data_IF_878199217750
#
_entry.id   IF_878199217750
#
_cell.length_a   1.000
_cell.length_b   1.000
_cell.length_c   1.000
_cell.angle_alpha   90.00
_cell.angle_beta   90.00
_cell.angle_gamma   90.00
#
_symmetry.space_group_name_H-M   'P 1'
#
loop_
_entity.id
_entity.type
_entity.pdbx_description
1 polymer ?
#
# COMPACT_ATOMS: atom_id res chain seq x y z
N UNK A 1 7.43 8.67 16.72
CA UNK A 1 7.02 9.50 15.24
C UNK A 1 6.06 10.28 15.21
N UNK A 2 5.51 10.91 14.92
CA UNK A 2 4.66 11.47 14.80
C UNK A 2 4.60 12.73 13.08
N UNK A 3 3.69 12.01 12.29
CA UNK A 3 3.50 12.63 10.99
C UNK A 3 2.23 12.98 11.07
N UNK A 4 2.22 14.50 10.44
CA UNK A 4 0.70 15.31 10.54
C UNK A 4 0.66 16.35 9.19
N UNK A 5 -0.55 16.09 8.45
CA UNK A 5 -0.72 16.46 7.65
C UNK A 5 -2.23 17.45 7.98
N UNK A 6 -2.40 18.90 7.29
CA UNK A 6 -2.91 20.00 8.12
C UNK A 6 -3.27 20.45 6.19
N UNK A 7 -4.83 20.36 6.24
CA UNK A 7 -5.67 20.92 5.32
C UNK A 7 -6.70 22.27 5.79
N UNK A 8 -5.90 23.49 5.46
CA UNK A 8 -6.68 24.92 5.68
C UNK A 8 -7.56 25.22 5.05
N UNK A 9 -8.24 24.58 3.85
CA UNK A 9 -8.77 24.83 3.09
C UNK A 9 -10.45 24.33 3.36
N UNK A 10 -10.00 22.79 3.94
CA UNK A 10 -11.33 21.85 4.28
C UNK A 10 -11.25 21.81 6.05
N UNK A 11 -10.35 22.61 6.49
CA UNK A 11 -9.93 22.53 7.81
C UNK A 11 -9.77 20.92 8.68
N UNK A 12 -9.40 19.76 8.08
CA UNK A 12 -9.17 19.17 9.25
C UNK A 12 -7.35 18.68 9.10
N UNK A 13 -7.43 17.86 9.89
CA UNK A 13 -6.25 17.36 9.99
C UNK A 13 -5.81 15.95 10.45
N UNK A 14 -4.50 15.25 9.37
CA UNK A 14 -4.67 13.43 9.40
C UNK A 14 -3.15 13.56 10.13
N UNK A 15 -3.51 12.10 10.90
CA UNK A 15 -1.58 11.73 11.19
C UNK A 15 -1.41 10.21 11.88
N UNK A 16 -0.47 9.68 11.62
CA UNK A 16 0.05 8.83 12.28
C UNK A 16 0.93 9.19 13.59
N UNK A 17 0.88 8.28 14.51
CA UNK A 17 1.43 8.38 15.86
C UNK A 17 2.11 6.97 16.09
N UNK A 18 3.20 7.19 16.57
CA UNK A 18 3.46 6.02 16.81
C UNK A 18 4.83 6.40 17.99
N UNK A 19 4.39 5.61 19.22
CA UNK A 19 5.30 6.06 20.52
C UNK A 19 6.38 5.88 20.62
N UNK A 20 6.73 4.56 20.50
CA UNK A 20 8.11 4.04 20.17
C UNK A 20 7.92 2.72 19.36
N UNK A 21 9.14 2.17 18.63
CA UNK A 21 9.51 1.27 18.37
C UNK A 21 10.89 0.45 18.81
N UNK A 22 10.76 -0.14 19.17
CA UNK A 22 12.14 -1.09 19.92
C UNK A 22 12.23 -2.31 18.92
N UNK A 23 13.78 -2.60 18.66
CA UNK A 23 14.25 -3.98 17.93
C UNK A 23 14.80 -4.64 18.99
N UNK A 24 14.57 -5.50 19.49
CA UNK A 24 15.51 -6.45 20.23
C UNK A 24 16.29 -7.73 19.46
N UNK A 25 17.36 -7.95 19.23
CA UNK A 25 17.44 -9.23 18.90
C UNK A 25 17.57 -10.03 20.24
N UNK A 26 17.04 -10.87 19.80
CA UNK A 26 17.12 -12.18 20.99
C UNK A 26 18.37 -12.86 20.54
N UNK A 27 19.46 -12.54 21.35
CA UNK A 27 21.12 -13.30 20.95
C UNK A 27 21.20 -14.66 21.30
N UNK A 28 20.07 -15.45 20.35
CA UNK A 28 20.63 -16.82 20.36
C UNK A 28 20.59 -17.34 18.43
N UNK A 29 21.71 -16.79 18.20
CA UNK A 29 22.26 -17.44 16.78
C UNK A 29 22.26 -19.03 16.94
N UNK A 30 21.32 -19.81 16.74
CA UNK A 30 21.36 -21.20 16.57
C UNK A 30 21.18 -21.52 15.50
N UNK A 31 23.19 -21.92 14.86
CA UNK A 31 22.99 -22.49 13.32
C UNK A 31 22.58 -21.68 12.36
N UNK A 32 23.37 -20.04 12.82
CA UNK A 32 23.12 -19.60 11.31
C UNK A 32 21.81 -18.52 11.16
N UNK A 33 20.77 -19.35 11.86
CA UNK A 33 19.61 -18.39 12.21
C UNK A 33 19.47 -16.81 12.71
N UNK A 34 19.01 -16.18 12.55
CA UNK A 34 18.92 -14.69 13.71
C UNK A 34 17.16 -14.16 14.02
N UNK A 35 17.20 -14.49 15.04
CA UNK A 35 15.84 -14.11 15.46
C UNK A 35 15.55 -12.59 16.31
N UNK A 36 14.92 -11.76 15.32
CA UNK A 36 14.71 -10.98 16.05
C UNK A 36 12.80 -10.38 16.62
N UNK A 37 12.77 -9.62 17.53
CA UNK A 37 11.92 -9.46 17.96
C UNK A 37 11.28 -7.81 17.64
N UNK A 38 10.53 -7.11 17.17
CA UNK A 38 10.53 -5.70 16.84
C UNK A 38 9.27 -5.35 17.57
N UNK A 39 8.89 -4.45 18.41
CA UNK A 39 7.90 -4.24 19.16
C UNK A 39 7.09 -2.72 18.69
N UNK A 40 5.89 -2.51 18.34
CA UNK A 40 5.63 -1.04 17.81
C UNK A 40 4.35 -0.84 19.03
N UNK A 41 4.67 0.57 19.50
CA UNK A 41 3.89 0.37 20.74
C UNK A 41 2.80 1.81 20.43
N UNK A 42 1.88 1.72 20.73
CA UNK A 42 0.74 2.90 20.31
C UNK A 42 0.96 3.16 19.05
N UNK A 43 0.66 2.30 17.94
CA UNK A 43 0.44 2.99 16.37
C UNK A 43 -0.75 2.90 16.39
N UNK A 44 -1.03 4.39 16.03
CA UNK A 44 -2.54 5.03 15.77
C UNK A 44 -2.33 5.49 14.23
N UNK A 45 -3.65 5.58 13.91
CA UNK A 45 -4.30 6.98 13.00
C UNK A 45 -5.54 7.77 12.78
N UNK A 46 -5.12 9.23 13.11
CA UNK A 46 -6.39 10.11 13.14
C UNK A 46 -6.70 11.18 12.30
N UNK A 47 -7.57 11.36 12.84
CA UNK A 47 -8.38 12.55 11.46
C UNK A 47 -9.06 13.12 12.11
N UNK A 48 -9.02 14.57 12.46
CA UNK A 48 -9.76 15.62 13.26
C UNK A 48 -10.60 16.38 12.24
N UNK A 49 -11.49 16.20 12.75
CA UNK A 49 -12.71 17.13 11.78
C UNK A 49 -13.09 18.49 11.46
N UNK A 50 -12.09 19.01 12.76
CA UNK A 50 -12.00 20.58 12.88
C UNK A 50 -10.71 21.15 13.18
N UNK A 51 -9.90 21.47 11.95
CA UNK A 51 -8.77 22.29 12.44
C UNK A 51 -9.11 23.79 12.91
N UNK A 52 -8.93 23.99 14.10
CA UNK A 52 -9.17 25.34 14.47
C UNK A 52 -8.05 26.44 14.13
N UNK A 53 -6.77 25.34 14.11
CA UNK A 53 -5.78 26.55 14.05
C UNK A 53 -4.44 26.24 13.52
N UNK A 54 -3.71 25.74 12.44
CA UNK A 54 -2.00 25.21 12.04
C UNK A 54 -1.52 25.39 13.84
N UNK A 55 -1.23 23.69 13.64
CA UNK A 55 0.04 23.85 14.37
C UNK A 55 1.29 24.35 14.12
N UNK A 56 1.33 24.36 12.70
CA UNK A 56 2.57 24.60 11.84
C UNK A 56 3.13 26.19 11.84
N UNK A 57 1.84 27.18 12.66
CA UNK A 57 1.92 28.75 12.30
C UNK A 57 2.66 29.17 13.54
N UNK A 58 2.76 27.97 14.93
CA UNK A 58 3.36 28.46 16.24
C UNK A 58 4.81 28.19 15.99
N UNK A 59 5.29 29.28 17.41
CA UNK A 59 6.63 28.85 17.17
C UNK A 59 7.31 27.39 17.44
N UNK A 60 8.73 27.36 17.22
CA UNK A 60 9.13 26.09 17.33
C UNK A 60 8.95 25.22 17.70
N UNK A 61 9.32 25.85 19.81
CA UNK A 61 9.13 25.23 20.92
C UNK A 61 7.49 24.63 21.47
N UNK A 62 6.67 25.64 20.88
CA UNK A 62 5.20 25.05 21.19
C UNK A 62 5.01 24.13 19.97
N UNK A 63 5.73 24.81 18.97
CA UNK A 63 5.18 23.27 17.87
C UNK A 63 5.74 22.13 18.43
N UNK A 64 6.70 21.97 19.01
CA UNK A 64 7.64 20.92 19.67
C UNK A 64 6.67 19.88 20.46
N UNK A 65 6.43 20.86 21.61
CA UNK A 65 5.50 20.54 22.51
C UNK A 65 3.93 20.01 22.40
N UNK A 66 2.98 20.93 21.17
CA UNK A 66 2.16 20.02 20.88
C UNK A 66 2.10 18.75 20.00
N UNK A 67 3.01 19.08 19.32
CA UNK A 67 3.30 17.11 18.24
C UNK A 67 3.34 16.07 19.40
N UNK A 68 4.34 16.69 20.38
CA UNK A 68 4.43 15.47 20.97
C UNK A 68 3.15 15.56 22.27
N UNK A 69 2.36 16.26 22.48
CA UNK A 69 1.06 15.92 23.23
C UNK A 69 -0.05 15.38 22.66
N UNK A 70 0.18 15.48 21.31
CA UNK A 70 -1.08 14.40 20.31
C UNK A 70 -0.69 13.23 20.13
N UNK A 71 0.62 12.36 20.38
CA UNK A 71 1.09 11.12 20.79
C UNK A 71 0.24 10.82 21.69
N UNK A 72 -0.53 9.83 21.82
CA UNK A 72 -1.16 9.02 22.70
C UNK A 72 -0.41 8.91 23.96
N UNK A 73 -0.51 9.09 25.47
CA UNK A 73 0.04 8.39 26.00
C UNK A 73 -1.27 7.59 27.16
N UNK A 74 -0.91 6.41 27.04
CA UNK A 74 -1.80 5.72 28.59
C UNK A 74 -3.10 5.79 28.37
N UNK A 75 -3.75 5.33 28.01
CA UNK A 75 -5.30 5.81 28.01
C UNK A 75 -6.03 7.10 28.22
N UNK A 76 -5.20 7.67 27.69
CA UNK A 76 -5.78 9.54 27.86
C UNK A 76 -5.24 9.55 26.02
N UNK A 77 -6.62 9.39 25.36
CA UNK A 77 -7.17 9.99 24.51
C UNK A 77 -6.94 11.30 24.03
N UNK A 78 -5.67 11.86 23.03
CA UNK A 78 -5.96 13.05 23.06
C UNK A 78 -7.22 13.79 22.35
N UNK A 79 -7.48 15.02 22.38
CA UNK A 79 -8.52 15.45 21.87
C UNK A 79 -8.40 15.36 20.67
N UNK A 80 -7.79 14.31 19.85
CA UNK A 80 -7.66 13.92 18.69
C UNK A 80 -8.57 12.53 17.91
N UNK A 81 -9.63 12.69 17.10
CA UNK A 81 -10.30 11.34 17.02
C UNK A 81 -9.95 10.48 15.75
N UNK A 82 -9.34 9.23 16.44
CA UNK A 82 -8.89 7.95 16.35
C UNK A 82 -9.68 7.34 15.35
N UNK A 83 -9.01 7.30 13.84
CA UNK A 83 -9.67 6.23 13.23
C UNK A 83 -8.99 4.78 13.05
N UNK A 84 -7.75 4.59 13.89
CA UNK A 84 -7.66 3.26 13.97
C UNK A 84 -7.10 3.73 15.41
N UNK A 85 -7.32 3.42 16.71
CA UNK A 85 -7.34 3.50 17.76
C UNK A 85 -5.44 3.08 17.81
N UNK A 86 -4.40 3.80 19.05
CA UNK A 86 -3.54 3.43 18.81
C UNK A 86 -3.86 1.61 19.58
N UNK A 87 -2.67 1.27 18.87
CA UNK A 87 -2.55 -0.71 18.80
C UNK A 87 -1.24 -0.58 19.10
N UNK A 88 -0.70 -2.03 20.21
CA UNK A 88 0.42 -2.23 20.28
C UNK A 88 0.53 -3.32 19.38
N UNK A 89 1.37 -3.89 18.99
CA UNK A 89 1.95 -5.16 18.53
C UNK A 89 3.41 -5.54 17.96
N UNK A 90 3.51 -7.26 18.02
CA UNK A 90 4.49 -7.42 17.74
C UNK A 90 4.92 -8.66 16.61
N UNK A 91 6.24 -7.99 16.04
CA UNK A 91 6.73 -8.57 14.90
C UNK A 91 8.01 -9.76 15.36
N UNK A 92 7.99 -10.45 15.39
CA UNK A 92 8.60 -11.47 15.29
C UNK A 92 9.09 -12.20 13.26
N UNK A 93 10.40 -11.84 13.55
CA UNK A 93 11.02 -12.03 12.57
C UNK A 93 12.23 -12.92 12.55
N UNK A 94 12.12 -14.61 11.86
CA UNK A 94 13.20 -15.28 11.77
C UNK A 94 13.92 -14.95 10.39
N UNK A 95 15.50 -14.88 10.21
CA UNK A 95 16.05 -14.95 8.96
C UNK A 95 16.98 -15.97 9.25
N UNK A 96 16.49 -16.99 7.94
CA UNK A 96 17.71 -17.83 7.65
C UNK A 96 18.73 -17.28 6.86
N UNK A 97 20.20 -16.98 7.79
CA UNK A 97 21.68 -16.88 7.00
C UNK A 97 22.49 -17.63 6.20
N UNK A 98 21.98 -19.05 6.53
CA UNK A 98 22.71 -20.33 5.80
C UNK A 98 22.31 -19.99 4.02
N UNK A 99 23.16 -20.54 3.63
CA UNK A 99 23.20 -20.45 2.22
C UNK A 99 23.13 -22.05 1.61
N UNK A 100 23.45 -22.66 2.39
CA UNK A 100 23.40 -24.08 2.24
C UNK A 100 22.31 -24.68 1.99
N UNK A 101 22.90 -25.40 0.74
CA UNK A 101 21.09 -26.50 -0.22
C UNK A 101 20.79 -27.95 0.75
N UNK A 102 21.13 -27.74 1.89
CA UNK A 102 20.74 -29.44 3.06
C UNK A 102 19.54 -28.42 3.53
N UNK A 103 19.49 -27.49 4.09
CA UNK A 103 18.37 -27.00 4.79
C UNK A 103 17.41 -26.50 3.86
N UNK A 104 16.84 -26.75 2.99
CA UNK A 104 15.86 -26.30 1.74
C UNK A 104 14.58 -26.24 2.58
N UNK A 105 14.23 -27.46 3.76
CA UNK A 105 12.93 -26.99 4.73
C UNK A 105 12.30 -25.99 5.34
N UNK A 106 13.72 -25.43 5.61
CA UNK A 106 13.42 -23.56 6.51
C UNK A 106 13.41 -22.61 5.78
N UNK A 107 12.24 -21.65 5.84
CA UNK A 107 12.23 -20.32 5.22
C UNK A 107 13.45 -19.54 5.01
N UNK A 108 13.49 -18.82 4.16
CA UNK A 108 14.55 -17.90 3.93
C UNK A 108 14.54 -16.33 5.04
N UNK A 109 12.97 -16.39 4.94
CA UNK A 109 12.39 -15.50 5.88
C UNK A 109 11.37 -15.88 6.74
N UNK A 110 10.97 -15.48 7.81
CA UNK A 110 9.60 -15.91 8.22
C UNK A 110 9.36 -14.30 9.03
N UNK A 111 7.99 -13.93 8.93
CA UNK A 111 7.69 -12.39 9.63
C UNK A 111 6.36 -12.97 10.33
N UNK A 112 5.85 -13.20 11.45
CA UNK A 112 5.14 -13.12 12.48
C UNK A 112 4.15 -12.07 13.03
N UNK A 113 3.74 -11.35 12.29
CA UNK A 113 2.81 -10.04 13.33
C UNK A 113 1.67 -10.53 13.78
N UNK A 114 1.32 -10.63 15.09
CA UNK A 114 0.68 -10.88 16.64
C UNK A 114 -0.18 -9.68 16.81
N UNK A 115 -1.35 -9.49 16.36
CA UNK A 115 -2.06 -8.05 16.66
C UNK A 115 -3.39 -8.95 17.88
N UNK A 116 -3.17 -8.49 18.78
CA UNK A 116 -4.35 -8.84 19.96
C UNK A 116 -5.93 -8.42 19.35
N UNK A 117 -6.15 -6.92 19.19
CA UNK A 117 -6.94 -5.99 18.94
C UNK A 117 -6.73 -4.98 18.27
N UNK A 118 -7.52 -4.86 16.69
CA UNK A 118 -7.87 -3.49 16.01
C UNK A 118 -8.99 -2.91 16.18
N UNK A 119 -8.93 -1.88 16.57
CA UNK A 119 -10.44 -0.89 17.10
C UNK A 119 -10.63 -0.05 15.54
N UNK A 120 -10.74 -0.16 14.58
CA UNK A 120 -11.21 0.69 13.74
C UNK A 120 -12.49 1.73 14.06
N UNK A 121 -12.71 2.73 13.80
CA UNK A 121 -14.11 3.73 13.99
C UNK A 121 -14.16 4.44 13.43
N UNK A 122 -14.73 4.95 12.44
CA UNK A 122 -15.06 6.42 11.16
C UNK A 122 -16.35 7.10 11.48
N UNK A 123 -16.16 8.18 11.52
CA UNK A 123 -17.61 9.35 11.74
C UNK A 123 -18.07 9.43 10.36
N UNK A 124 -19.00 9.84 10.02
CA UNK A 124 -19.68 10.11 8.61
C UNK A 124 -19.13 11.26 8.01
N UNK A 125 -18.41 12.24 9.37
CA UNK A 125 -17.80 13.28 8.71
C UNK A 125 -16.66 13.28 7.71
N UNK A 126 -15.85 12.32 8.91
CA UNK A 126 -14.23 11.58 8.39
C UNK A 126 -14.16 11.17 7.26
N UNK A 127 -15.37 10.10 7.14
CA UNK A 127 -15.48 9.03 5.82
C UNK A 127 -15.78 10.51 5.09
N UNK A 128 -16.97 11.36 4.70
CA UNK A 128 -16.88 11.96 4.10
C UNK A 128 -15.67 13.19 3.31
N UNK A 129 -14.93 13.96 4.49
CA UNK A 129 -13.69 13.91 4.46
C UNK A 129 -12.55 13.38 3.32
N UNK A 130 -12.62 12.22 4.03
CA UNK A 130 -11.48 11.36 3.14
C UNK A 130 -12.10 10.97 1.81
N UNK A 131 -13.43 10.76 1.31
CA UNK A 131 -13.50 10.57 -0.34
C UNK A 131 -13.59 12.18 -0.78
N UNK A 132 -13.69 13.35 -0.18
CA UNK A 132 -13.64 14.54 -0.76
C UNK A 132 -11.75 14.55 -1.18
N UNK A 133 -10.85 14.24 -0.06
CA UNK A 133 -9.55 14.53 -0.39
C UNK A 133 -8.87 12.92 -1.38
N UNK A 134 -9.84 11.95 -1.05
CA UNK A 134 -9.39 10.83 -2.36
C UNK A 134 -9.62 11.50 -3.82
N UNK A 135 -11.08 12.11 -3.94
CA UNK A 135 -11.56 12.89 -5.21
C UNK A 135 -10.04 13.50 -5.92
N UNK A 136 -10.10 14.26 -4.58
CA UNK A 136 -8.93 15.76 -5.51
C UNK A 136 -7.46 15.07 -5.66
N UNK A 137 -7.16 14.06 -4.80
CA UNK A 137 -5.83 13.39 -5.38
C UNK A 137 -6.22 12.69 -6.81
N UNK A 138 -7.49 12.34 -6.88
CA UNK A 138 -7.28 12.01 -8.02
C UNK A 138 -7.49 13.10 -9.49
N UNK A 139 -7.94 13.78 -8.95
CA UNK A 139 -8.03 15.45 -10.16
C UNK A 139 -6.68 16.13 -9.76
N UNK A 140 -5.79 15.70 -8.68
CA UNK A 140 -4.73 16.17 -9.26
C UNK A 140 -3.28 15.89 -10.06
N UNK A 141 -3.63 14.41 -9.67
CA UNK A 141 -2.83 13.33 -10.73
C UNK A 141 -3.31 13.69 -12.10
N UNK A 142 -4.65 13.95 -12.59
CA UNK A 142 -5.27 14.05 -13.40
C UNK A 142 -4.33 15.58 -14.27
N UNK A 143 -4.77 16.39 -13.15
CA UNK A 143 -4.43 17.96 -13.52
C UNK A 143 -2.60 18.14 -13.99
N UNK A 144 -2.02 17.17 -12.67
CA UNK A 144 -0.46 17.03 -12.89
C UNK A 144 0.11 16.37 -14.36
N UNK A 145 -0.73 15.51 -14.64
CA UNK A 145 -0.27 14.61 -16.26
C UNK A 145 -1.11 15.74 -17.15
N UNK A 146 -2.02 16.39 -17.24
CA UNK A 146 -1.82 16.96 -18.68
C UNK A 146 -1.83 18.69 -17.90
N UNK A 147 -1.26 19.20 -17.14
CA UNK A 147 -0.83 20.91 -16.76
C UNK A 147 -0.15 21.19 -18.30
N UNK A 148 0.79 20.10 -19.09
CA UNK A 148 1.31 21.04 -20.13
C UNK A 148 0.56 21.28 -21.28
N UNK A 149 -0.37 20.51 -21.62
CA UNK A 149 -1.37 20.91 -22.43
C UNK A 149 -3.20 22.47 -21.92
N UNK A 150 -2.76 22.60 -20.91
CA UNK A 150 -3.24 23.70 -19.79
C UNK A 150 -3.13 25.20 -20.64
N UNK A 151 -4.17 25.93 -21.38
CA UNK A 151 -3.56 27.56 -21.77
C UNK A 151 -3.32 28.35 -20.53
N UNK A 152 -1.93 28.99 -20.57
CA UNK A 152 -1.34 29.53 -19.66
C UNK A 152 -1.99 30.97 -19.93
N UNK A 153 -2.54 31.56 -18.81
CA UNK A 153 -2.80 33.24 -18.59
C UNK A 153 -4.28 33.64 -19.30
N UNK A 154 -4.90 32.41 -20.64
CA UNK A 154 -6.31 32.98 -20.89
C UNK A 154 -7.24 32.38 -19.59
N UNK A 155 -8.36 32.96 -19.60
CA UNK A 155 -9.42 32.21 -18.58
C UNK A 155 -10.46 31.95 -20.07
N UNK A 156 -11.41 30.68 -19.57
CA UNK A 156 -12.15 30.09 -20.95
C UNK A 156 -13.08 30.85 -21.62
N UNK A 157 -13.50 32.07 -20.60
CA UNK A 157 -14.02 33.47 -21.52
C UNK A 157 -13.12 34.26 -22.79
N UNK A 158 -12.07 34.43 -21.95
CA UNK A 158 -10.75 34.74 -23.21
C UNK A 158 -10.70 34.09 -24.34
N UNK A 159 -10.54 32.83 -24.30
CA UNK A 159 -10.00 32.20 -25.31
C UNK A 159 -10.75 30.55 -25.45
N UNK A 160 -11.91 30.46 -25.59
CA UNK A 160 -12.79 28.99 -25.59
C UNK A 160 -12.19 28.26 -26.43
N UNK A 161 -11.44 28.39 -27.70
CA UNK A 161 -11.16 27.31 -28.50
C UNK A 161 -9.77 26.54 -28.38
N UNK A 162 -8.83 27.55 -27.00
CA UNK A 162 -7.84 26.90 -26.76
C UNK A 162 -8.21 26.02 -25.63
N UNK A 163 -9.31 25.89 -25.07
CA UNK A 163 -10.01 25.61 -23.78
C UNK A 163 -10.18 24.00 -24.28
N UNK A 164 -11.19 24.33 -25.39
CA UNK A 164 -11.53 23.28 -26.23
C UNK A 164 -10.72 22.33 -27.05
N UNK A 165 -9.50 22.89 -27.27
CA UNK A 165 -8.57 21.66 -27.78
C UNK A 165 -7.73 21.01 -26.18
N UNK A 166 -7.43 22.34 -25.27
CA UNK A 166 -6.86 21.32 -24.12
C UNK A 166 -7.64 20.50 -24.18
N UNK A 167 -9.18 20.25 -23.59
CA UNK A 167 -10.16 19.00 -23.27
C UNK A 167 -10.29 17.71 -24.20
N UNK A 168 -9.86 18.30 -25.60
CA UNK A 168 -9.79 17.01 -26.68
C UNK A 168 -8.96 16.61 -26.41
N UNK A 169 -7.43 17.16 -26.08
CA UNK A 169 -6.41 16.91 -26.21
C UNK A 169 -6.07 15.49 -25.03
N UNK A 170 -6.85 16.02 -23.56
CA UNK A 170 -6.41 15.32 -22.41
C UNK A 170 -7.33 14.52 -22.44
N UNK A 171 -8.66 14.34 -22.97
CA UNK A 171 -9.53 12.97 -23.21
C UNK A 171 -9.19 12.62 -24.80
N UNK A 172 -8.25 12.50 -25.81
CA UNK A 172 -7.58 11.67 -26.57
C UNK A 172 -6.63 11.39 -26.64
N UNK A 173 -5.47 11.91 -25.48
CA UNK A 173 -4.21 11.21 -25.66
C UNK A 173 -4.11 9.79 -24.79
N UNK A 174 -4.96 9.82 -23.51
CA UNK A 174 -4.34 8.17 -23.09
C UNK A 174 -5.77 7.27 -24.22
N UNK A 175 -6.08 7.57 -24.63
CA UNK A 175 -6.99 6.67 -26.09
C UNK A 175 -5.97 6.15 -27.06
N UNK A 176 -5.22 7.64 -27.74
CA UNK A 176 -4.02 7.27 -28.36
C UNK A 176 -3.23 6.45 -28.25
N UNK A 177 -2.73 6.88 -27.08
CA UNK A 177 -1.87 5.90 -26.05
C UNK A 177 -1.73 4.42 -25.60
N UNK A 178 -3.05 4.28 -25.55
CA UNK A 178 -3.80 2.64 -25.38
C UNK A 178 -3.21 2.19 -26.59
N UNK A 179 -3.57 2.74 -27.78
CA UNK A 179 -3.99 2.21 -29.22
C UNK A 179 -2.56 2.34 -29.34
N UNK A 180 -2.10 3.09 -29.37
CA UNK A 180 -0.36 3.18 -29.71
C UNK A 180 0.40 1.72 -29.59
N UNK A 181 0.37 2.12 -28.05
CA UNK A 181 0.96 0.77 -27.14
C UNK A 181 0.48 -0.76 -27.55
N UNK A 182 -0.89 -0.70 -27.87
CA UNK A 182 -1.54 -1.74 -28.77
C UNK A 182 -1.38 -2.52 -29.65
N UNK A 183 -0.41 -1.11 -30.66
CA UNK A 183 -0.60 -1.82 -31.77
C UNK A 183 0.75 -2.68 -32.30
N UNK A 184 0.62 -3.97 -33.41
CA UNK A 184 1.90 -4.37 -33.30
C UNK A 184 2.87 -3.88 -34.16
N UNK A 185 2.97 -2.56 -34.29
CA UNK A 185 4.01 -2.01 -34.94
C UNK A 185 5.02 -1.98 -33.78
N UNK A 186 4.48 -0.95 -32.78
CA UNK A 186 4.94 -0.61 -31.07
C UNK A 186 5.53 -1.82 -30.94
N UNK A 187 4.63 -2.77 -30.37
CA UNK A 187 4.81 -3.89 -29.55
C UNK A 187 6.07 -4.64 -30.05
N UNK A 188 6.27 -4.48 -31.44
CA UNK A 188 7.34 -5.11 -32.59
C UNK A 188 8.53 -4.43 -32.25
N UNK A 189 8.60 -2.95 -31.96
CA UNK A 189 9.24 -1.79 -32.41
C UNK A 189 10.04 -2.26 -30.56
N UNK A 190 9.33 -2.13 -29.51
CA UNK A 190 9.86 -2.14 -28.74
C UNK A 190 10.49 -3.53 -27.95
N UNK A 191 9.97 -4.40 -28.12
CA UNK A 191 10.65 -5.68 -28.16
C UNK A 191 12.19 -5.64 -28.69
N UNK A 192 12.32 -4.99 -29.86
CA UNK A 192 13.39 -5.30 -30.79
C UNK A 192 14.30 -4.21 -29.75
N UNK A 193 13.94 -2.94 -29.50
CA UNK A 193 14.71 -2.25 -28.14
C UNK A 193 14.82 -2.59 -27.07
N UNK A 194 13.95 -3.09 -26.40
CA UNK A 194 14.25 -4.45 -25.26
C UNK A 194 15.62 -5.23 -25.63
N UNK A 195 15.40 -5.99 -26.52
CA UNK A 195 16.32 -6.87 -26.65
C UNK A 195 17.78 -6.37 -27.29
N UNK A 196 17.84 -4.97 -27.87
CA UNK A 196 19.05 -4.28 -28.52
C UNK A 196 19.71 -3.49 -26.89
N UNK A 197 18.54 -3.03 -26.34
CA UNK A 197 19.42 -2.87 -25.01
C UNK A 197 19.73 -3.30 -24.11
N UNK A 198 18.79 -4.32 -23.78
CA UNK A 198 20.04 -5.57 -22.97
C UNK A 198 20.90 -6.30 -23.29
N UNK A 199 21.40 -6.09 -24.74
CA UNK A 199 22.73 -6.68 -25.57
C UNK A 199 23.66 -5.55 -25.08
N UNK A 200 23.27 -4.98 -25.34
CA UNK A 200 24.49 -3.58 -25.20
C UNK A 200 24.54 -3.12 -23.72
N UNK A 201 23.65 -3.23 -23.04
CA UNK A 201 23.60 -2.69 -21.28
C UNK A 201 24.96 -4.08 -20.52
N UNK A 202 24.52 -5.75 -21.00
CA UNK A 202 25.12 -6.84 -20.88
C UNK A 202 26.67 -6.91 -21.38
N UNK A 203 27.19 -5.66 -22.12
CA UNK A 203 28.42 -6.04 -22.94
C UNK A 203 28.98 -4.87 -21.76
N UNK A 204 28.16 -3.80 -21.66
CA UNK A 204 28.71 -2.28 -20.68
C UNK A 204 29.35 -3.09 -19.48
N UNK A 205 28.52 -3.94 -19.06
CA UNK A 205 28.79 -4.64 -17.59
C UNK A 205 29.80 -5.72 -16.82
N UNK A 206 29.95 -6.86 -18.28
CA UNK A 206 31.05 -7.54 -18.59
C UNK A 206 32.43 -7.15 -19.09
N UNK A 207 32.34 -5.57 -19.96
CA UNK A 207 33.56 -5.84 -20.36
C UNK A 207 34.27 -4.79 -19.63
N UNK A 208 35.70 -4.68 -19.79
CA UNK A 208 36.65 -3.74 -18.49
C UNK A 208 36.85 -2.88 -19.31
N UNK A 209 37.03 -3.00 -20.88
CA UNK A 209 37.19 -1.77 -21.48
C UNK A 209 35.54 -1.46 -22.76
N UNK A 210 34.59 -1.00 -22.55
CA UNK A 210 33.55 -1.03 -22.57
C UNK A 210 33.89 0.76 -22.90
N UNK A 211 33.80 1.02 -24.53
CA UNK A 211 33.60 2.63 -24.93
C UNK A 211 32.36 2.85 -24.74
N UNK A 212 31.46 3.28 -24.06
CA UNK A 212 30.11 4.08 -24.20
C UNK A 212 30.03 3.88 -26.06
N UNK A 213 29.23 2.89 -26.39
CA UNK A 213 28.59 3.11 -28.09
C UNK A 213 27.68 3.96 -27.96
N UNK A 214 27.50 5.30 -29.34
CA UNK A 214 26.89 6.01 -29.45
C UNK A 214 25.56 5.51 -29.54
N UNK A 215 24.92 4.48 -29.89
CA UNK A 215 23.55 3.50 -30.05
C UNK A 215 23.17 3.19 -28.22
N UNK A 216 23.89 3.13 -27.09
CA UNK A 216 23.18 2.79 -26.05
C UNK A 216 23.02 4.44 -25.64
N UNK A 217 23.60 5.22 -25.38
CA UNK A 217 22.97 6.75 -25.24
C UNK A 217 21.88 7.02 -25.79
N UNK A 218 21.80 6.27 -27.43
CA UNK A 218 21.13 6.84 -28.30
C UNK A 218 19.31 6.18 -27.72
N UNK A 219 19.61 5.06 -27.42
CA UNK A 219 18.87 4.42 -27.03
C UNK A 219 18.33 4.71 -25.42
N UNK A 220 19.53 5.27 -24.52
CA UNK A 220 18.81 5.74 -23.23
C UNK A 220 17.85 6.93 -23.17
N UNK A 221 17.94 7.74 -24.51
CA UNK A 221 17.77 8.74 -24.70
C UNK A 221 16.67 8.81 -25.34
N UNK A 222 15.93 7.31 -26.10
CA UNK A 222 14.53 7.29 -26.20
C UNK A 222 13.67 6.44 -25.45
N UNK A 223 14.00 5.96 -24.30
CA UNK A 223 13.58 4.69 -23.69
C UNK A 223 12.70 5.41 -22.80
N UNK A 224 11.90 5.23 -22.45
CA UNK A 224 11.45 5.74 -20.92
C UNK A 224 12.16 5.50 -19.38
N UNK A 225 12.59 6.19 -18.39
CA UNK A 225 13.07 5.78 -17.53
C UNK A 225 12.44 4.27 -16.27
N UNK A 226 11.23 4.36 -16.79
CA UNK A 226 10.70 2.94 -16.38
C UNK A 226 11.30 1.62 -17.01
N UNK A 227 11.27 1.88 -18.65
CA UNK A 227 11.39 0.80 -19.27
C UNK A 227 13.25 0.53 -19.06
N UNK A 228 13.95 1.97 -19.15
CA UNK A 228 15.33 1.78 -18.97
C UNK A 228 16.01 0.61 -17.44
N UNK A 229 14.84 1.14 -16.45
CA UNK A 229 15.18 0.45 -14.94
C UNK A 229 14.58 -0.83 -15.16
N UNK A 230 13.37 -0.88 -15.93
CA UNK A 230 13.07 -2.25 -15.89
C UNK A 230 14.01 -3.54 -16.80
N UNK A 231 14.25 -3.14 -17.68
CA UNK A 231 15.47 -3.67 -18.74
C UNK A 231 17.12 -4.07 -18.08
N UNK A 232 17.00 -3.22 -17.82
CA UNK A 232 18.96 -3.26 -16.40
C UNK A 232 18.30 -4.06 -15.20
N UNK A 233 17.09 -4.40 -14.52
CA UNK A 233 17.16 -4.94 -13.41
C UNK A 233 16.82 -6.45 -14.28
N UNK A 234 16.75 -7.06 -15.29
CA UNK A 234 16.22 -7.77 -16.57
C UNK A 234 18.10 -8.55 -16.52
N UNK A 235 19.04 -7.75 -16.54
CA UNK A 235 19.84 -8.07 -17.25
C UNK A 235 21.25 -7.99 -16.08
N UNK A 236 20.65 -7.19 -15.06
CA UNK A 236 21.96 -7.42 -13.88
C UNK A 236 21.60 -8.84 -12.97
N UNK A 237 20.14 -9.17 -12.88
CA UNK A 237 19.69 -10.01 -12.16
C UNK A 237 20.70 -10.97 -12.29
N UNK A 238 21.11 -11.88 -13.55
CA UNK A 238 21.70 -12.77 -13.73
C UNK A 238 23.25 -12.97 -13.64
N UNK A 239 23.71 -11.45 -13.80
CA UNK A 239 25.16 -10.73 -13.71
C UNK A 239 25.41 -10.89 -12.15
N UNK A 240 24.91 -10.39 -11.22
CA UNK A 240 25.02 -10.12 -9.80
C UNK A 240 24.53 -11.57 -9.19
N UNK A 241 23.96 -12.47 -9.32
CA UNK A 241 24.15 -13.98 -8.98
C UNK A 241 25.34 -14.32 -9.27
N UNK A 242 26.04 -14.43 -10.59
CA UNK A 242 27.33 -14.80 -10.75
C UNK A 242 28.77 -14.23 -10.23
N UNK A 243 28.38 -12.62 -9.55
CA UNK A 243 29.27 -12.00 -8.92
C UNK A 243 29.64 -12.43 -7.31
N UNK A 244 27.88 -12.71 -6.59
CA UNK A 244 27.83 -12.82 -5.26
C UNK A 244 28.60 -14.14 -4.79
N UNK A 245 28.23 -15.39 -5.69
CA UNK A 245 29.34 -16.43 -5.47
C UNK A 245 30.23 -16.16 -4.96
N UNK A 246 31.39 -14.37 -5.70
CA UNK A 246 32.41 -14.53 -5.55
C UNK A 246 32.72 -13.44 -4.36
N UNK A 247 31.84 -13.24 -3.95
CA UNK A 247 32.01 -11.94 -2.38
C UNK A 247 30.99 -11.85 -1.46
N UNK A 248 31.51 -13.46 -0.79
CA UNK A 248 30.46 -13.25 0.07
C UNK A 248 31.68 -13.23 1.95
N UNK A 249 32.44 -12.47 1.60
CA UNK A 249 33.62 -12.82 2.45
C UNK A 249 33.57 -11.26 3.05
N UNK A 250 32.68 -10.21 2.98
CA UNK A 250 33.09 -8.49 3.34
C UNK A 250 31.75 -8.14 3.63
N UNK A 251 31.11 -7.99 4.75
CA UNK A 251 30.55 -7.34 5.11
C UNK A 251 28.58 -7.43 5.30
N UNK A 252 28.23 -8.18 6.10
CA UNK A 252 27.05 -7.94 6.47
C UNK A 252 26.96 -7.72 7.72
N UNK A 253 26.16 -6.74 7.99
CA UNK A 253 26.04 -6.33 9.43
C UNK A 253 25.14 -5.25 9.81
N UNK A 254 24.39 -4.37 9.68
CA UNK A 254 23.61 -3.62 10.74
C UNK A 254 22.66 -2.94 9.42
N UNK A 255 22.61 -2.64 8.43
CA UNK A 255 21.60 -1.91 7.53
C UNK A 255 20.85 -2.58 6.69
N UNK A 256 20.50 -3.89 6.45
CA UNK A 256 18.98 -4.60 5.92
C UNK A 256 17.74 -4.44 6.72
N UNK A 257 17.58 -3.58 7.76
CA UNK A 257 15.64 -4.06 8.43
C UNK A 257 15.32 -2.67 8.43
N UNK A 258 15.59 -1.45 7.91
CA UNK A 258 14.47 -0.89 7.76
C UNK A 258 13.80 -0.25 6.43
N UNK A 259 13.96 -0.91 5.29
CA UNK A 259 13.96 -0.46 4.41
C UNK A 259 12.62 -1.34 3.71
N UNK A 260 12.65 -2.36 4.06
CA UNK A 260 11.34 -3.34 3.62
C UNK A 260 10.08 -3.03 4.31
N UNK A 261 9.88 -2.44 5.19
CA UNK A 261 8.52 -1.83 5.91
C UNK A 261 7.86 -0.93 5.21
N UNK A 262 8.28 -0.40 4.01
CA UNK A 262 7.58 0.92 3.72
C UNK A 262 7.66 0.63 2.56
N UNK A 263 7.50 -0.03 1.58
CA UNK A 263 6.72 0.02 0.27
C UNK A 263 5.74 -0.83 0.01
N UNK A 264 4.59 0.07 -0.12
CA UNK A 264 3.67 0.21 -0.94
C UNK A 264 4.28 1.07 -2.63
N UNK A 265 3.69 0.06 -3.58
CA UNK A 265 4.05 0.92 -4.77
C UNK A 265 3.55 2.50 -4.98
N UNK A 266 4.65 3.11 -4.84
CA UNK A 266 4.79 4.64 -5.02
C UNK A 266 5.18 5.07 -6.65
N UNK A 267 4.15 5.00 -7.29
CA UNK A 267 4.36 5.80 -8.66
C UNK A 267 5.40 7.01 -8.53
N UNK A 268 6.48 6.82 -8.81
CA UNK A 268 7.77 8.04 -8.88
C UNK A 268 6.64 9.32 -9.17
N UNK A 269 6.52 10.64 -8.62
CA UNK A 269 5.88 11.64 -8.97
C UNK A 269 6.65 12.89 -8.94
N UNK A 270 7.61 13.11 -9.60
CA UNK A 270 8.52 14.69 -9.73
C UNK A 270 8.41 15.17 -8.60
N UNK A 271 9.46 15.26 -8.09
CA UNK A 271 9.89 16.26 -6.74
C UNK A 271 11.33 16.59 -7.28
N UNK A 272 11.21 18.14 -7.23
CA UNK A 272 12.47 18.43 -7.55
C UNK A 272 13.96 18.90 -6.49
N UNK A 273 14.84 18.27 -6.70
CA UNK A 273 16.21 17.78 -5.77
C UNK A 273 16.73 19.10 -5.06
N UNK A 274 16.15 19.74 -4.76
CA UNK A 274 16.74 20.89 -4.15
C UNK A 274 16.13 21.33 -3.05
N UNK A 275 15.36 20.52 -2.33
CA UNK A 275 14.84 21.19 -1.14
C UNK A 275 14.76 19.93 0.10
N UNK A 276 15.33 19.26 0.05
CA UNK A 276 15.99 17.71 1.12
C UNK A 276 17.32 17.84 1.82
N UNK A 277 18.03 18.74 2.13
CA UNK A 277 18.83 19.22 2.57
C UNK A 277 19.01 19.32 4.13
N UNK A 278 18.21 20.40 4.42
CA UNK A 278 18.30 19.89 5.51
C UNK A 278 17.27 18.98 7.06
N UNK A 279 17.14 18.57 7.87
CA UNK A 279 16.79 17.60 8.68
C UNK A 279 16.88 15.95 8.72
N UNK A 280 17.97 15.92 8.05
CA UNK A 280 18.23 14.32 8.58
C UNK A 280 20.06 14.39 8.73
N UNK A 281 20.67 14.41 9.38
CA UNK A 281 21.98 14.20 9.90
C UNK A 281 21.91 12.48 9.58
N UNK A 282 22.11 12.58 8.26
CA UNK A 282 23.13 10.99 7.21
C UNK A 282 24.29 11.76 7.06
N UNK A 283 25.15 10.93 7.15
CA UNK A 283 26.91 11.70 5.92
C UNK A 283 26.45 11.54 4.41
N UNK A 284 26.75 12.18 3.73
CA UNK A 284 26.74 11.80 2.22
C UNK A 284 26.85 10.70 1.49
N UNK A 285 27.99 9.65 2.34
CA UNK A 285 28.19 8.38 2.38
C UNK A 285 27.19 7.38 2.65
N UNK A 286 26.86 7.96 3.57
CA UNK A 286 25.78 6.99 4.08
C UNK A 286 24.55 6.81 3.76
N UNK A 287 24.32 8.21 2.95
CA UNK A 287 22.96 8.61 2.09
C UNK A 287 23.34 8.10 0.32
N UNK A 288 24.21 7.56 0.14
CA UNK A 288 24.69 7.35 -0.78
C UNK A 288 24.68 5.57 -0.95
N UNK A 289 25.36 5.18 -0.14
CA UNK A 289 24.71 3.69 0.56
C UNK A 289 23.69 3.23 0.83
N UNK A 290 22.58 4.31 1.32
CA UNK A 290 21.80 3.81 1.15
C UNK A 290 20.38 3.42 -0.08
N UNK A 291 20.87 4.68 -1.34
CA UNK A 291 20.28 4.38 -1.91
C UNK A 291 20.98 3.19 -2.64
N UNK A 292 22.41 3.03 -2.79
CA UNK A 292 23.08 1.51 -3.39
C UNK A 292 22.24 0.17 -2.56
N UNK A 293 21.81 0.45 -1.45
CA UNK A 293 21.25 -0.72 -0.52
C UNK A 293 19.94 -1.00 -1.29
N UNK A 294 18.85 -0.09 -1.24
CA UNK A 294 18.02 0.13 -2.08
C UNK A 294 17.89 -0.41 -3.68
N UNK A 295 18.92 -0.67 -4.14
CA UNK A 295 19.05 -1.10 -5.09
C UNK A 295 19.34 -2.63 -5.57
N UNK A 296 20.20 -2.65 -4.63
CA UNK A 296 20.91 -4.15 -4.17
C UNK A 296 19.64 -5.18 -3.74
N UNK A 297 18.56 -4.46 -2.92
CA UNK A 297 17.35 -5.31 -2.19
C UNK A 297 16.83 -5.56 -3.56
N UNK A 298 16.55 -5.15 -4.66
CA UNK A 298 16.17 -5.56 -5.78
C UNK A 298 16.51 -7.39 -6.18
N UNK A 299 17.81 -7.58 -5.32
CA UNK A 299 18.01 -8.53 -5.73
C UNK A 299 17.77 -10.04 -5.36
N UNK A 300 16.80 -10.34 -6.50
CA UNK A 300 15.75 -11.75 -7.07
C UNK A 300 17.46 -13.07 -6.83
N UNK A 301 17.27 -13.01 -5.40
CA UNK A 301 18.48 -14.25 -5.43
C UNK A 301 17.48 -15.20 -6.88
N UNK A 302 18.68 -15.67 -8.08
CA UNK A 302 18.23 -16.40 -9.23
C UNK A 302 17.66 -17.68 -8.62
N UNK A 303 16.33 -17.49 -9.14
CA UNK A 303 15.28 -18.10 -8.64
C UNK A 303 15.60 -20.07 -9.50
N UNK A 304 15.81 -19.73 -10.52
CA UNK A 304 16.72 -20.84 -11.57
C UNK A 304 17.67 -22.07 -10.55
N UNK A 305 17.97 -21.30 -9.63
CA UNK A 305 19.02 -22.72 -8.53
C UNK A 305 18.14 -23.60 -7.58
N UNK A 306 16.90 -22.93 -6.89
CA UNK A 306 16.15 -22.79 -5.38
C UNK A 306 15.39 -23.85 -6.44
N UNK A 307 14.69 -25.21 -5.70
CA UNK A 307 13.84 -25.97 -5.96
C UNK A 307 12.67 -25.37 -6.04
N UNK A 308 11.83 -25.58 -7.16
CA UNK A 308 9.88 -24.68 -7.00
C UNK A 308 9.84 -24.82 -5.75
N UNK A 309 9.71 -25.85 -5.17
CA UNK A 309 9.07 -26.45 -3.91
C UNK A 309 9.58 -25.33 -2.51
N UNK A 310 10.77 -24.79 -2.65
CA UNK A 310 11.32 -23.82 -1.86
C UNK A 310 10.81 -22.53 -1.34
N UNK A 311 10.19 -22.42 -0.07
CA UNK A 311 9.86 -21.32 0.58
C UNK A 311 10.88 -20.02 0.93
N UNK A 312 10.63 -18.73 0.03
CA UNK A 312 11.74 -17.88 -0.17
C UNK A 312 11.28 -17.11 1.08
N UNK A 313 9.63 -16.48 1.30
CA UNK A 313 9.44 -16.39 2.29
C UNK A 313 8.37 -16.50 3.23
N UNK A 314 7.98 -16.47 4.06
CA UNK A 314 6.27 -16.65 4.68
C UNK A 314 6.00 -15.48 5.40
N UNK A 315 4.97 -14.79 5.29
CA UNK A 315 4.45 -13.45 6.29
C UNK A 315 3.65 -13.96 6.76
N UNK A 316 2.97 -14.17 8.06
CA UNK A 316 2.03 -14.81 9.09
C UNK A 316 1.19 -13.48 9.55
N UNK A 317 0.21 -13.00 9.52
CA UNK A 317 -0.52 -12.52 10.39
C UNK A 317 -2.26 -13.01 11.07
N UNK A 318 -1.82 -12.26 11.98
CA UNK A 318 -3.05 -13.52 13.18
C UNK A 318 -3.36 -11.85 13.64
N UNK A 319 -4.92 -12.12 13.70
CA UNK A 319 -6.07 -11.17 14.86
C UNK A 319 -6.60 -11.56 15.23
N UNK A 320 -6.57 -11.48 16.90
CA UNK A 320 -7.74 -12.04 17.52
C UNK A 320 -9.24 -11.25 17.37
N UNK A 321 -9.26 -10.29 17.80
CA UNK A 321 -10.29 -9.34 17.12
C UNK A 321 -10.13 -8.21 16.47
N UNK A 322 -11.08 -7.70 15.26
CA UNK A 322 -11.08 -6.62 14.50
C UNK A 322 -12.49 -5.80 14.77
N UNK A 323 -12.53 -4.82 15.32
CA UNK A 323 -13.99 -4.23 15.71
C UNK A 323 -13.79 -3.12 14.59
N UNK A 324 -15.08 -2.63 13.73
CA UNK A 324 -15.67 -1.43 13.02
C UNK A 324 -16.22 -0.80 13.25
N UNK A 325 -16.34 0.36 13.66
CA UNK A 325 -17.09 0.92 13.74
C UNK A 325 -17.72 2.03 13.31
N UNK A 326 -19.28 2.48 12.60
CA UNK A 326 -19.37 3.33 11.85
C UNK A 326 -20.21 4.74 12.61
N UNK A 327 -19.80 5.70 12.84
CA UNK A 327 -20.47 6.34 13.89
C UNK A 327 -21.39 7.65 12.98
N UNK A 328 -22.44 7.79 12.73
CA UNK A 328 -23.08 8.89 12.34
C UNK A 328 -22.94 10.22 13.20
N UNK A 329 -23.38 11.33 12.53
CA UNK A 329 -22.90 12.75 13.25
C UNK A 329 -24.41 13.53 12.79
N UNK A 330 -24.70 13.78 14.03
CA UNK A 330 -26.10 14.74 14.22
C UNK A 330 -26.03 15.90 14.76
N UNK A 331 -25.97 17.18 15.36
CA UNK A 331 -25.78 17.98 15.61
C UNK A 331 -24.49 18.40 16.33
N UNK A 332 -23.26 17.45 15.98
CA UNK A 332 -21.91 17.33 16.52
C UNK A 332 -22.01 16.44 17.67
N UNK A 333 -23.00 15.58 17.94
CA UNK A 333 -22.64 14.75 18.44
C UNK A 333 -23.24 13.21 17.72
N UNK A 334 -21.86 12.35 18.13
CA UNK A 334 -21.32 10.93 17.42
C UNK A 334 -22.58 10.21 18.12
N UNK A 335 -23.27 9.08 17.21
CA UNK A 335 -24.02 8.22 17.72
C UNK A 335 -23.49 7.15 16.85
N UNK A 336 -23.66 5.64 17.33
CA UNK A 336 -23.10 4.63 16.67
C UNK A 336 -24.38 4.02 15.76
N UNK A 337 -23.96 3.88 14.68
CA UNK A 337 -24.96 3.11 13.53
C UNK A 337 -24.81 2.13 13.26
N UNK A 338 -23.10 1.22 12.81
CA UNK A 338 -23.09 0.12 12.80
C UNK A 338 -22.28 -0.57 13.38
N UNK A 339 -21.71 -1.99 14.13
CA UNK A 339 -20.76 -2.22 14.31
C UNK A 339 -20.14 -3.56 13.61
N UNK A 340 -18.93 -3.89 13.65
CA UNK A 340 -18.76 -4.86 12.99
C UNK A 340 -17.73 -6.12 13.35
N UNK A 341 -17.81 -6.92 14.34
CA UNK A 341 -16.96 -7.20 14.68
C UNK A 341 -16.40 -8.87 13.57
N UNK A 342 -15.03 -9.34 13.76
CA UNK A 342 -14.67 -10.02 13.13
C UNK A 342 -13.38 -10.62 14.25
N UNK A 343 -13.26 -11.56 14.28
CA UNK A 343 -12.95 -12.73 14.98
C UNK A 343 -12.09 -14.16 14.32
N UNK A 344 -10.96 -13.85 14.87
CA UNK A 344 -9.99 -14.61 14.13
C UNK A 344 -9.66 -14.71 12.51
N UNK A 345 -8.90 -13.82 12.73
CA UNK A 345 -8.39 -13.12 11.36
C UNK A 345 -6.77 -13.92 11.16
N UNK A 346 -6.93 -14.82 10.33
CA UNK A 346 -5.47 -15.47 9.86
C UNK A 346 -5.15 -14.90 8.25
N UNK A 347 -4.00 -14.40 8.20
CA UNK A 347 -3.54 -14.05 6.65
C UNK A 347 -2.35 -15.14 6.50
N UNK A 348 -1.60 -15.39 5.95
CA UNK A 348 -0.47 -16.46 5.26
C UNK A 348 0.05 -16.39 3.80
N UNK A 349 1.04 -15.49 3.74
CA UNK A 349 1.44 -15.66 2.39
C UNK A 349 3.18 -16.64 2.24
N UNK A 350 3.16 -17.30 1.50
CA UNK A 350 3.95 -17.83 1.12
C UNK A 350 4.62 -17.50 -0.08
N UNK A 351 5.41 -17.12 -0.05
CA UNK A 351 6.77 -16.74 -1.29
C UNK A 351 7.67 -17.73 -1.78
N UNK A 352 7.35 -18.51 -3.14
CA UNK A 352 7.94 -19.51 -3.82
C UNK A 352 8.94 -19.00 -5.07
N UNK A 353 10.11 -19.83 -5.31
CA UNK A 353 11.08 -19.33 -6.47
C UNK A 353 9.66 -18.77 -7.82
N UNK A 354 8.99 -19.54 -8.02
CA UNK A 354 8.21 -19.68 -9.46
C UNK A 354 6.70 -19.24 -9.22
N UNK A 355 6.14 -19.08 -7.87
CA UNK A 355 4.89 -19.79 -7.32
C UNK A 355 4.71 -18.40 -6.13
N UNK A 356 3.45 -18.16 -5.86
CA UNK A 356 3.13 -17.37 -4.44
C UNK A 356 1.53 -17.71 -3.87
N UNK A 357 2.08 -18.55 -2.82
CA UNK A 357 0.27 -18.71 -1.93
C UNK A 357 0.18 -17.49 -1.09
N UNK A 358 -0.88 -17.08 -1.26
CA UNK A 358 -1.97 -16.36 -0.49
C UNK A 358 -3.18 -16.82 0.81
N UNK A 359 -3.25 -17.44 1.83
CA UNK A 359 -4.27 -18.01 2.39
C UNK A 359 -5.06 -16.72 3.44
N UNK A 360 -6.60 -16.53 3.12
CA UNK A 360 -6.88 -15.85 4.18
C UNK A 360 -7.80 -16.65 4.96
N UNK A 361 -8.15 -16.57 6.22
CA UNK A 361 -8.99 -17.52 6.99
C UNK A 361 -9.94 -16.47 7.78
N UNK A 362 -10.89 -17.00 8.24
CA UNK A 362 -11.87 -15.68 9.36
C UNK A 362 -12.48 -16.83 9.67
N UNK A 363 -12.38 -16.85 11.24
CA UNK A 363 -13.11 -17.85 12.22
C UNK A 363 -14.91 -17.42 11.97
N UNK A 364 -15.26 -16.28 12.99
CA UNK A 364 -16.32 -16.04 12.86
C UNK A 364 -16.46 -14.28 12.66
N UNK A 365 -17.53 -13.74 12.77
CA UNK A 365 -17.92 -12.22 12.33
C UNK A 365 -19.22 -11.69 12.80
N UNK A 366 -19.31 -10.81 13.12
CA UNK A 366 -20.83 -10.20 13.96
C UNK A 366 -21.06 -8.69 13.27
N UNK A 367 -22.34 -8.83 13.12
CA UNK A 367 -22.60 -7.80 12.56
C UNK A 367 -23.93 -6.88 13.36
N UNK A 368 -23.78 -5.86 14.04
CA UNK A 368 -24.78 -5.39 14.81
C UNK A 368 -25.58 -3.88 14.71
N UNK A 369 -26.51 -3.96 14.44
CA UNK A 369 -27.36 -2.45 14.48
C UNK A 369 -27.67 -1.61 15.33
N UNK A 370 -27.15 -0.61 15.45
CA UNK A 370 -27.13 0.67 16.43
C UNK A 370 -28.34 1.77 15.96
N UNK A 371 -28.35 1.73 15.12
CA UNK A 371 -29.62 2.75 14.54
C UNK A 371 -30.63 2.62 14.27
N UNK A 372 -31.47 1.88 14.13
CA UNK A 372 -32.83 1.14 14.51
C UNK A 372 -33.03 0.76 16.05
N UNK A 373 -34.18 1.79 16.48
CA UNK A 373 -34.17 1.82 17.90
C UNK A 373 -35.50 0.83 17.57
N UNK A 374 -35.65 -0.08 19.13
CA UNK A 374 -36.25 -1.23 19.20
C UNK A 374 -36.75 -2.44 18.64
N UNK A 375 -35.53 -2.66 17.68
CA UNK A 375 -35.26 -3.82 16.34
C UNK A 375 -35.61 -5.11 17.45
N UNK A 376 -36.13 -6.13 17.11
CA UNK A 376 -35.92 -7.32 17.42
C UNK A 376 -34.82 -8.24 17.30
N UNK A 377 -33.91 -7.87 15.96
CA UNK A 377 -32.67 -8.48 15.98
C UNK A 377 -31.60 -7.16 15.86
N UNK A 378 -31.22 -7.04 16.91
CA UNK A 378 -29.67 -6.29 17.45
C UNK A 378 -28.63 -6.41 16.16
N UNK A 379 -28.52 -8.15 16.35
CA UNK A 379 -27.59 -8.93 15.40
C UNK A 379 -27.81 -9.00 14.23
N UNK A 380 -27.58 -8.59 13.07
CA UNK A 380 -28.02 -8.54 11.96
C UNK A 380 -27.37 -9.22 10.56
N UNK A 381 -25.74 -9.95 11.14
CA UNK A 381 -25.11 -10.66 10.40
C UNK A 381 -24.54 -11.74 11.63
N UNK A 382 -24.29 -12.84 11.21
CA UNK A 382 -23.85 -13.81 12.06
C UNK A 382 -23.92 -15.44 11.34
N UNK A 383 -22.42 -15.52 11.50
CA UNK A 383 -22.70 -17.06 10.61
C UNK A 383 -23.58 -18.03 11.49
N UNK A 384 -24.18 -19.07 10.92
CA UNK A 384 -25.00 -20.16 10.65
C UNK A 384 -23.83 -21.56 11.23
N UNK A 385 -23.05 -21.36 11.93
CA UNK A 385 -22.51 -22.49 12.44
C UNK A 385 -22.86 -24.10 12.67
N UNK A 386 -22.78 -25.00 11.73
CA UNK A 386 -23.15 -26.14 12.38
C UNK A 386 -22.04 -26.89 12.84
N UNK A 387 -22.48 -27.95 14.08
CA UNK A 387 -21.32 -28.34 15.05
C UNK A 387 -20.25 -29.05 14.02
N UNK A 388 -19.38 -28.53 14.36
CA UNK A 388 -17.93 -28.97 13.78
C UNK A 388 -17.33 -28.51 12.73
N UNK A 389 -17.96 -27.21 12.36
CA UNK A 389 -17.21 -26.30 11.10
C UNK A 389 -16.26 -25.81 11.84
N UNK A 390 -14.86 -25.08 10.94
CA UNK A 390 -13.62 -24.73 11.60
C UNK A 390 -13.77 -22.78 11.68
N UNK A 391 -13.63 -22.73 10.18
CA UNK A 391 -13.77 -21.11 9.96
C UNK A 391 -15.03 -21.02 8.78
N UNK A 392 -15.71 -19.77 9.12
CA UNK A 392 -16.97 -19.01 8.57
C UNK A 392 -16.63 -18.70 6.92
N UNK A 393 -14.82 -18.55 6.67
CA UNK A 393 -14.49 -18.16 5.63
C UNK A 393 -13.25 -18.40 5.21
N UNK A 394 -13.07 -18.94 3.70
CA UNK A 394 -11.52 -19.63 3.65
C UNK A 394 -11.04 -18.92 2.13
N UNK A 395 -10.16 -18.08 2.09
CA UNK A 395 -9.63 -17.97 0.66
C UNK A 395 -8.39 -18.52 0.44
N UNK A 396 -8.08 -19.24 -0.45
CA UNK A 396 -7.06 -19.30 -1.12
C UNK A 396 -6.63 -19.08 -2.65
N UNK A 397 -5.69 -18.24 -2.79
CA UNK A 397 -5.07 -17.72 -3.76
C UNK A 397 -3.71 -18.29 -4.33
N UNK A 398 -3.39 -18.97 -5.29
CA UNK A 398 -2.15 -19.34 -5.73
C UNK A 398 -1.69 -18.54 -7.39
N UNK A 399 -0.69 -18.04 -7.07
CA UNK A 399 -0.19 -18.09 -8.60
C UNK A 399 1.14 -19.35 -9.11
N UNK A 400 0.74 -19.23 -10.26
CA UNK A 400 1.55 -19.97 -10.70
C UNK A 400 1.49 -22.05 -9.67
N UNK A 401 0.41 -22.32 -9.50
CA UNK A 401 0.21 -23.75 -8.88
C UNK A 401 0.89 -24.54 -9.29
N UNK A 402 1.55 -25.21 -8.30
CA UNK A 402 2.34 -26.37 -8.77
C UNK A 402 1.82 -27.48 -8.93
N UNK A 403 0.58 -27.47 -8.21
CA UNK A 403 -0.20 -29.04 -8.95
C UNK A 403 -1.15 -29.04 -10.28
N UNK A 404 -1.21 -27.52 -11.26
CA UNK A 404 -2.18 -27.36 -12.13
C UNK A 404 -1.19 -26.59 -12.89
N UNK A 405 -1.53 -26.70 -14.33
CA UNK A 405 -0.76 -26.09 -15.53
C UNK A 405 -1.58 -24.75 -15.60
N UNK A 406 -2.12 -23.98 -14.67
CA UNK A 406 -2.63 -23.53 -14.60
C UNK A 406 -2.21 -21.65 -14.26
N UNK A 407 -2.50 -20.93 -14.53
CA UNK A 407 -1.60 -19.50 -14.09
C UNK A 407 -1.85 -18.97 -13.09
N UNK A 408 -3.16 -18.89 -12.54
CA UNK A 408 -3.93 -18.63 -11.49
C UNK A 408 -4.92 -19.82 -10.49
N UNK A 409 -4.65 -19.59 -9.65
CA UNK A 409 -5.74 -20.84 -9.06
C UNK A 409 -6.49 -20.06 -7.90
N UNK A 410 -7.87 -19.75 -7.37
CA UNK A 410 -8.79 -18.75 -6.42
C UNK A 410 -9.59 -20.54 -5.95
N UNK A 411 -9.67 -20.50 -4.82
CA UNK A 411 -10.17 -21.28 -4.35
C UNK A 411 -10.97 -20.15 -2.99
N UNK A 412 -12.47 -20.23 -2.62
CA UNK A 412 -13.19 -19.53 -1.56
C UNK A 412 -14.29 -20.50 -1.04
N UNK A 413 -14.38 -20.74 -0.26
CA UNK A 413 -15.39 -21.29 0.47
C UNK A 413 -15.44 -20.09 1.83
N UNK A 414 -17.01 -19.96 1.98
CA UNK A 414 -17.53 -19.75 2.39
C UNK A 414 -18.76 -20.43 3.25
N UNK A 415 -18.88 -20.57 4.39
CA UNK A 415 -20.03 -21.16 5.49
C UNK A 415 -21.59 -20.33 5.08
N UNK A 416 -22.35 -20.73 5.61
CA UNK A 416 -24.31 -19.93 5.50
C UNK A 416 -24.02 -19.10 6.94
N UNK A 417 -24.28 -18.06 6.37
CA UNK A 417 -24.86 -16.54 7.46
C UNK A 417 -26.06 -16.35 7.49
N UNK A 418 -26.73 -16.10 9.03
CA UNK A 418 -27.68 -15.60 8.60
C UNK A 418 -28.16 -13.87 8.53
N UNK A 419 -28.81 -13.59 7.42
CA UNK A 419 -28.36 -11.69 7.27
C UNK A 419 -29.99 -11.54 7.14
N UNK A 420 -29.79 -10.22 8.61
CA UNK A 420 -30.98 -10.04 8.41
C UNK A 420 -30.83 -8.45 7.98
N UNK A 421 -32.02 -7.87 6.81
CA UNK A 421 -31.88 -6.92 6.50
C UNK A 421 -33.06 -5.85 7.05
N UNK A 422 -32.53 -4.49 7.33
CA UNK A 422 -33.19 -3.52 7.93
C UNK A 422 -33.18 -2.52 7.56
N UNK A 423 -34.30 -2.17 6.52
CA UNK A 423 -34.11 -1.07 5.45
C UNK A 423 -33.82 0.33 5.70
N UNK A 424 -34.00 0.68 7.27
CA UNK A 424 -33.64 2.36 7.66
C UNK A 424 -32.38 2.28 7.93
N UNK A 425 -31.39 1.40 8.56
CA UNK A 425 -30.41 0.95 8.61
C UNK A 425 -29.61 0.80 7.05
N UNK A 426 -29.93 0.32 5.97
CA UNK A 426 -29.39 0.58 4.60
C UNK A 426 -29.53 2.01 4.12
N UNK A 427 -30.69 2.70 4.55
CA UNK A 427 -30.97 3.57 3.78
C UNK A 427 -29.98 5.01 4.28
N UNK A 428 -29.78 4.52 5.84
CA UNK A 428 -29.04 5.47 6.30
C UNK A 428 -27.41 5.30 6.16
N UNK A 429 -26.82 4.28 5.77
CA UNK A 429 -25.47 3.62 5.19
C UNK A 429 -25.66 4.33 3.89
N UNK A 430 -25.99 4.24 3.36
CA UNK A 430 -26.06 4.77 1.89
C UNK A 430 -26.19 6.00 1.73
N UNK A 431 -26.93 6.94 2.64
CA UNK A 431 -26.68 8.03 2.78
C UNK A 431 -25.33 8.99 3.33
N UNK A 432 -24.87 8.22 3.70
CA UNK A 432 -23.47 8.47 4.48
C UNK A 432 -22.42 8.53 3.60
N UNK A 433 -22.32 7.48 2.92
CA UNK A 433 -21.75 7.06 1.53
C UNK A 433 -22.39 7.94 0.49
N UNK A 434 -23.19 8.40 -0.07
CA UNK A 434 -23.71 9.15 -1.10
C UNK A 434 -23.49 10.60 -0.49
N UNK A 435 -22.03 11.33 -0.44
CA UNK A 435 -22.03 12.39 -0.55
C UNK A 435 -22.90 13.94 -0.57
N UNK A 436 -23.44 14.52 -0.05
CA UNK A 436 -24.32 15.86 -0.33
C UNK A 436 -24.03 16.41 -1.33
N UNK A 437 -22.43 16.62 -1.30
CA UNK A 437 -21.87 17.60 -2.56
C UNK A 437 -21.57 16.55 -4.03
N UNK A 438 -21.64 15.10 -3.79
CA UNK A 438 -21.35 14.22 -5.06
C UNK A 438 -22.48 15.20 -5.66
N UNK A 439 -23.57 15.45 -5.71
CA UNK A 439 -24.98 16.32 -6.45
C UNK A 439 -24.10 16.77 -7.40
N UNK A 440 -23.05 17.30 -7.48
CA UNK A 440 -22.86 18.07 -9.07
C UNK A 440 -22.30 17.20 -9.99
N UNK A 441 -22.21 15.56 -9.57
CA UNK A 441 -22.44 14.53 -10.74
C UNK A 441 -23.09 13.39 -10.59
N UNK A 442 -24.63 13.55 -10.25
CA UNK A 442 -25.33 12.67 -10.95
C UNK A 442 -26.24 12.11 -11.90
N UNK A 443 -26.20 13.97 -12.55
CA UNK A 443 -27.23 13.75 -13.75
C UNK A 443 -26.19 12.51 -14.78
N UNK A 444 -25.62 11.89 -14.71
CA UNK A 444 -24.63 11.20 -16.28
C UNK A 444 -25.13 9.89 -15.96
N UNK A 445 -25.46 9.50 -14.67
CA UNK A 445 -25.50 8.00 -14.03
C UNK A 445 -27.40 8.09 -14.29
N UNK A 446 -28.07 8.71 -13.96
CA UNK A 446 -29.57 8.16 -13.95
C UNK A 446 -29.74 8.67 -15.33
N UNK A 447 -29.68 9.31 -15.96
CA UNK A 447 -30.02 9.90 -17.79
C UNK A 447 -29.14 8.31 -18.43
N UNK A 448 -28.22 7.63 -17.92
CA UNK A 448 -27.76 6.19 -18.89
C UNK A 448 -28.81 5.35 -18.63
N UNK A 449 -29.71 5.45 -17.57
CA UNK A 449 -30.39 3.77 -16.90
C UNK A 449 -31.95 4.08 -17.51
N UNK A 450 -32.27 5.41 -17.86
CA UNK A 450 -33.67 5.46 -18.59
C UNK A 450 -33.58 5.69 -20.22
N UNK A 451 -32.20 5.93 -20.90
CA UNK A 451 -31.82 5.63 -22.21
C UNK A 451 -31.80 4.60 -22.50
N UNK A 452 -31.89 3.12 -21.93
CA UNK A 452 -32.18 1.35 -21.72
C UNK A 452 -33.39 1.04 -21.07
N UNK A 453 -34.05 1.70 -20.71
CA UNK A 453 -35.48 1.05 -20.53
C UNK A 453 -36.82 1.78 -21.47
N UNK A 454 -36.75 2.80 -22.69
CA UNK A 454 -37.03 3.31 -23.47
C UNK A 454 -36.58 2.61 -24.69
#
# INVERSE_FOLDING_TARGET
VHVRLEDLQHSFSAGITLKSAAATPQQQEVMGTTYKLATLNEIGVYWNDHLVRPISAKPEEKFKQEMRNLISHQNLLTQSFYIVRPVTTSIAITSNNNDIVAEQSIPKKVINVLLEALQVQVSEIQLQQILEVKERVEIFRVRKKYRMYRPVKHTPAVDPIRWWKFLIQSHLDPIRERRRTMSADWLLKRREKRLRYMKLWKSKLLSSKFSETDELCKLEEELSYEDIAYFRSLVEAPISAEKLVKRETAAKGWWEWGTSFLSPAVEEENVNEQVIENELKLSGEERDAFFDALNATNSNIQDSELPETYVKSKIQISMNQIQFSLCGSHNHEKFPVLEGNLFGLSIEHASLPASGVTRVELHSFEVTDHFTPGTLYPIIAKPTMADGMQDFFSLIFEQNPMSSDNDLHLEIDVNSSDIIIQPQLISRILQIFSSPKASHSPKKLEAKIEKHVE
#
